data_IF_555330758946
#
_entry.id   IF_555330758946
#
_cell.length_a   1.000
_cell.length_b   1.000
_cell.length_c   1.000
_cell.angle_alpha   90.00
_cell.angle_beta   90.00
_cell.angle_gamma   90.00
#
_symmetry.space_group_name_H-M   'P 1'
#
loop_
_entity.id
_entity.type
_entity.pdbx_description
1 polymer ?
#
# COMPACT_ATOMS: atom_id res chain seq x y z
N UNK A 1 18.95 42.63 19.98
CA UNK A 1 18.81 41.26 18.38
C UNK A 1 17.93 40.53 18.92
N UNK A 2 16.75 40.09 19.08
CA UNK A 2 15.78 39.39 19.25
C UNK A 2 15.92 37.93 18.32
N UNK A 3 16.05 36.80 18.34
CA UNK A 3 15.88 35.88 17.29
C UNK A 3 14.19 35.61 18.12
N UNK A 4 13.21 35.48 17.79
CA UNK A 4 11.39 34.81 17.96
C UNK A 4 11.90 33.74 16.84
N UNK A 5 11.69 32.48 17.77
CA UNK A 5 12.11 31.18 17.68
C UNK A 5 10.46 30.85 17.12
N UNK A 6 10.01 30.82 15.67
CA UNK A 6 8.56 30.52 15.48
C UNK A 6 8.58 28.73 16.05
N UNK A 7 7.53 28.50 16.63
CA UNK A 7 6.60 27.59 16.94
C UNK A 7 6.28 27.21 15.76
N UNK A 8 6.34 26.63 14.54
CA UNK A 8 6.28 26.08 13.45
C UNK A 8 5.01 25.35 14.82
N UNK A 9 4.18 25.37 14.39
CA UNK A 9 3.02 24.06 14.78
C UNK A 9 3.17 23.00 13.88
N UNK A 10 2.85 21.59 14.39
CA UNK A 10 3.00 20.55 13.34
C UNK A 10 2.01 20.48 12.55
N UNK A 11 2.40 20.47 11.11
CA UNK A 11 1.34 20.53 10.04
C UNK A 11 0.87 19.35 10.51
N UNK A 12 -0.47 18.97 10.57
CA UNK A 12 -1.68 18.54 10.45
C UNK A 12 -0.78 17.80 9.05
N UNK A 13 -0.65 16.23 9.68
CA UNK A 13 -0.83 15.89 8.12
C UNK A 13 -1.94 15.31 8.00
N UNK A 14 -2.61 16.50 7.09
CA UNK A 14 -3.64 15.92 6.40
C UNK A 14 -3.47 14.52 5.72
N UNK A 15 -4.18 13.47 6.14
CA UNK A 15 -3.94 13.02 5.29
C UNK A 15 -4.77 12.67 3.69
N UNK A 16 -3.82 12.97 3.03
CA UNK A 16 -4.38 13.21 1.81
C UNK A 16 -4.60 11.71 1.46
N UNK A 17 -5.81 11.31 2.05
CA UNK A 17 -7.22 10.11 1.12
C UNK A 17 -6.70 10.81 -0.47
N UNK A 18 -5.50 10.12 -1.29
CA UNK A 18 -6.01 10.33 -2.46
C UNK A 18 -7.07 9.73 -2.62
N UNK A 19 -8.46 9.85 -3.45
CA UNK A 19 -9.41 9.17 -3.34
C UNK A 19 -8.90 8.41 -4.36
N UNK A 20 -8.95 6.88 -3.77
CA UNK A 20 -8.53 5.98 -4.09
C UNK A 20 -8.76 5.95 -5.92
N UNK A 21 -7.18 5.99 -6.10
CA UNK A 21 -7.55 6.66 -7.81
C UNK A 21 -8.54 5.83 -8.41
N UNK A 22 -9.98 5.89 -8.86
CA UNK A 22 -10.89 5.19 -8.96
C UNK A 22 -10.53 4.80 -10.51
N UNK A 23 -9.87 3.82 -10.66
CA UNK A 23 -9.00 2.87 -11.31
C UNK A 23 -10.17 2.84 -12.60
N UNK A 24 -10.37 3.57 -13.78
CA UNK A 24 -11.62 3.35 -14.73
C UNK A 24 -11.29 2.05 -15.49
N UNK A 25 -11.68 1.00 -14.65
CA UNK A 25 -11.65 -0.52 -15.51
C UNK A 25 -12.40 -0.56 -17.04
N UNK A 26 -12.11 -0.91 -17.34
CA UNK A 26 -12.95 -1.49 -18.82
C UNK A 26 -13.18 -2.93 -18.61
N UNK A 27 -14.44 -3.54 -18.91
CA UNK A 27 -14.74 -5.42 -18.91
C UNK A 27 -14.48 -5.83 -20.04
N UNK A 28 -14.37 -5.42 -20.97
CA UNK A 28 -14.74 -5.94 -22.11
C UNK A 28 -13.82 -7.16 -22.25
N UNK A 29 -12.75 -7.17 -22.08
CA UNK A 29 -11.60 -8.40 -21.89
C UNK A 29 -10.69 -8.76 -21.12
N UNK A 30 -10.03 -9.57 -20.35
CA UNK A 30 -9.02 -9.73 -19.53
C UNK A 30 -8.04 -8.70 -19.83
N UNK A 31 -7.17 -8.30 -21.39
CA UNK A 31 -6.48 -7.12 -21.52
C UNK A 31 -7.13 -5.82 -20.82
N UNK A 32 -8.52 -5.76 -21.27
CA UNK A 32 -8.49 -4.33 -20.94
C UNK A 32 -8.99 -4.32 -19.42
N UNK A 33 -9.17 -5.24 -18.76
CA UNK A 33 -9.41 -5.27 -17.08
C UNK A 33 -7.68 -5.22 -16.75
N UNK A 34 -6.79 -5.93 -17.24
CA UNK A 34 -5.38 -5.81 -16.77
C UNK A 34 -4.59 -4.39 -17.35
N UNK A 35 -5.00 -3.40 -18.02
CA UNK A 35 -4.69 -1.79 -19.00
C UNK A 35 -3.83 -1.40 -17.59
N UNK A 36 -4.36 -1.38 -16.33
CA UNK A 36 -3.82 -0.76 -15.02
C UNK A 36 -3.30 -1.26 -14.13
N UNK A 37 -2.85 -2.81 -14.80
CA UNK A 37 -1.64 -3.62 -13.88
C UNK A 37 -2.76 -4.07 -12.95
N UNK A 38 -2.33 -5.44 -12.59
CA UNK A 38 -2.85 -6.16 -11.30
C UNK A 38 -3.46 -5.25 -10.15
N UNK A 39 -2.90 -4.49 -9.46
CA UNK A 39 -2.67 -3.96 -8.40
C UNK A 39 -4.57 -3.16 -8.50
N UNK A 40 -4.48 -2.17 -9.30
CA UNK A 40 -6.25 -1.51 -9.93
C UNK A 40 -6.92 -2.33 -9.91
N UNK A 41 -6.88 -3.64 -10.84
CA UNK A 41 -7.66 -4.26 -10.60
C UNK A 41 -8.17 -5.33 -9.48
N UNK A 42 -7.38 -5.54 -8.74
CA UNK A 42 -7.14 -5.59 -7.13
C UNK A 42 -8.06 -4.64 -6.03
N UNK A 43 -7.64 -3.44 -6.34
CA UNK A 43 -8.50 -2.70 -5.89
C UNK A 43 -10.22 -2.46 -5.86
N UNK A 44 -9.74 -2.23 -7.66
CA UNK A 44 -11.31 -1.97 -8.06
C UNK A 44 -12.11 -3.14 -7.28
N UNK A 45 -11.73 -4.50 -7.61
CA UNK A 45 -12.79 -5.78 -7.33
C UNK A 45 -13.00 -5.70 -6.11
N UNK A 46 -12.01 -5.66 -4.47
CA UNK A 46 -12.64 -5.07 -3.11
C UNK A 46 -13.22 -4.44 -3.33
N UNK A 47 -13.11 -3.01 -3.79
CA UNK A 47 -14.11 -1.82 -3.42
C UNK A 47 -15.65 -2.26 -3.75
N UNK A 48 -15.56 -2.62 -5.12
CA UNK A 48 -17.15 -3.29 -5.59
C UNK A 48 -17.74 -4.37 -4.72
N UNK A 49 -17.15 -5.64 -4.23
CA UNK A 49 -17.41 -6.74 -3.45
C UNK A 49 -17.42 -6.10 -2.17
N UNK A 50 -16.65 -5.55 -1.59
CA UNK A 50 -17.26 -4.81 -0.12
C UNK A 50 -18.43 -4.43 0.13
N UNK A 51 -18.74 -3.41 -0.62
CA UNK A 51 -20.02 -2.76 -1.08
C UNK A 51 -21.07 -3.11 -1.10
N UNK A 52 -21.01 -4.72 -2.42
CA UNK A 52 -22.14 -5.19 -2.11
C UNK A 52 -22.27 -6.14 -1.12
N UNK A 53 -20.84 -7.13 -0.40
CA UNK A 53 -21.24 -7.42 0.79
C UNK A 53 -21.68 -7.18 2.17
N UNK A 54 -21.90 -6.32 2.13
CA UNK A 54 -21.35 -5.07 3.68
C UNK A 54 -20.30 -5.23 4.70
N UNK A 55 -19.34 -6.06 3.87
CA UNK A 55 -18.10 -6.59 4.76
C UNK A 55 -16.79 -6.57 4.05
N UNK A 56 -15.74 -6.28 4.80
CA UNK A 56 -14.67 -6.51 4.45
C UNK A 56 -14.67 -7.81 3.33
N UNK A 57 -14.02 -8.20 2.12
CA UNK A 57 -13.34 -9.09 1.89
C UNK A 57 -12.62 -9.89 2.70
N UNK A 58 -12.92 -11.17 2.88
CA UNK A 58 -11.77 -12.01 3.44
C UNK A 58 -10.10 -12.31 3.31
N UNK A 59 -9.41 -12.27 3.53
CA UNK A 59 -7.92 -12.03 2.95
C UNK A 59 -7.40 -13.06 1.73
N UNK A 60 -7.32 -12.54 0.58
CA UNK A 60 -6.85 -13.18 -0.56
C UNK A 60 -5.70 -14.55 0.22
N UNK A 61 -5.69 -15.45 0.56
CA UNK A 61 -5.05 -16.71 0.64
C UNK A 61 -4.07 -17.42 -0.52
N UNK A 62 -3.10 -16.78 -0.78
CA UNK A 62 -2.04 -17.34 -1.88
C UNK A 62 -1.56 -18.42 -1.36
N UNK A 63 -1.80 -20.16 -1.88
CA UNK A 63 -0.84 -21.07 -0.91
C UNK A 63 0.01 -21.44 -2.11
N UNK A 64 1.35 -21.21 -1.71
CA UNK A 64 2.32 -21.74 -2.73
C UNK A 64 2.82 -23.16 -2.37
N UNK A 65 2.90 -23.83 -3.38
CA UNK A 65 3.52 -25.46 -3.52
C UNK A 65 4.95 -25.23 -3.67
N UNK A 66 6.30 -25.67 -3.03
CA UNK A 66 7.54 -26.22 -3.43
C UNK A 66 7.75 -24.48 -3.49
N UNK A 67 7.78 -23.83 -3.13
CA UNK A 67 8.34 -22.26 -3.36
C UNK A 67 9.65 -22.42 -2.31
N UNK A 68 10.69 -21.56 -3.13
CA UNK A 68 12.50 -21.41 -3.02
C UNK A 68 12.21 -19.88 -2.48
N UNK A 69 12.79 -19.53 -1.29
CA UNK A 69 13.19 -17.71 -1.35
C UNK A 69 14.55 -17.50 -1.08
N UNK A 70 15.33 -16.66 -1.28
CA UNK A 70 16.76 -16.44 -1.36
C UNK A 70 16.65 -14.67 -1.08
N UNK A 71 17.75 -14.52 -0.28
CA UNK A 71 17.44 -12.99 0.10
C UNK A 71 18.82 -12.99 0.70
N UNK A 72 19.85 -12.01 0.51
CA UNK A 72 20.70 -11.26 0.98
C UNK A 72 20.57 -10.40 2.19
N UNK A 73 20.73 -10.89 3.40
CA UNK A 73 20.48 -9.80 4.86
C UNK A 73 21.81 -9.18 5.16
N UNK A 74 22.07 -8.07 5.02
CA UNK A 74 23.22 -6.99 5.65
C UNK A 74 22.63 -7.12 7.19
N UNK A 75 23.63 -7.50 8.10
CA UNK A 75 23.64 -7.37 9.55
C UNK A 75 24.15 -5.39 9.82
N UNK A 76 23.57 -5.06 10.05
CA UNK A 76 24.33 -3.47 10.49
C UNK A 76 24.48 -4.08 12.19
N UNK A 77 25.15 -3.90 12.82
CA UNK A 77 25.64 -3.84 14.09
C UNK A 77 25.58 -2.45 14.64
N UNK A 78 25.00 -2.18 15.70
CA UNK A 78 24.31 -0.94 16.44
C UNK A 78 25.18 -0.65 17.59
N UNK A 79 26.13 -2.22 18.24
CA UNK A 79 26.81 -2.25 19.26
C UNK A 79 28.38 -2.15 19.33
N UNK A 80 28.75 -1.17 18.62
CA UNK A 80 30.09 -0.32 19.28
C UNK A 80 30.01 -0.07 20.57
N UNK A 81 29.91 -0.75 21.51
CA UNK A 81 30.13 -0.20 22.84
C UNK A 81 31.06 -0.46 23.36
N UNK A 82 32.39 0.55 22.71
CA UNK A 82 33.93 0.27 23.50
C UNK A 82 33.98 0.12 24.67
N UNK A 83 34.03 -0.36 25.73
CA UNK A 83 34.39 -0.58 26.95
C UNK A 83 35.73 -0.50 26.97
#
# INVERSE_FOLDING_TARGET
MVFSKQVESPITTEFFIDEPTRAKIEYQNGKALMARGPQALHEHVVFHMEKALGRALPQMEVRFKDVSISADITVKDEMNLML
#
